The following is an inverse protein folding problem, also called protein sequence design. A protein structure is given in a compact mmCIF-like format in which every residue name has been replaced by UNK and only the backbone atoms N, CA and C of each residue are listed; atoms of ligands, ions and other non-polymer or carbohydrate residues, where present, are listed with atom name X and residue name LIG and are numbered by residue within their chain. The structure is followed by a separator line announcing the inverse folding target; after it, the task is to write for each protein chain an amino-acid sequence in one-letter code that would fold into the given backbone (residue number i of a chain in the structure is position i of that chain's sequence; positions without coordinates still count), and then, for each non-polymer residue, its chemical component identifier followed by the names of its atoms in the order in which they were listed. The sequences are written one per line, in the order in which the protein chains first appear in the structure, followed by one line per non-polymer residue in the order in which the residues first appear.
data_IF_378872651279
#
_entry.id   IF_378872651279
#
_cell.length_a   1.000
_cell.length_b   1.000
_cell.length_c   1.000
_cell.angle_alpha   90.00
_cell.angle_beta   90.00
_cell.angle_gamma   90.00
#
_symmetry.space_group_name_H-M   'P 1'
#
loop_
_entity.id
_entity.type
_entity.pdbx_description
1 polymer ?
#
# COMPACT_ATOMS: atom_id res chain seq x y z
N UNK A 1 26.87 -16.60 -70.03
CA UNK A 1 26.94 -18.06 -69.73
C UNK A 1 27.29 -18.56 -68.33
N UNK A 2 26.32 -18.58 -67.15
CA UNK A 2 26.61 -18.93 -66.52
C UNK A 2 25.47 -19.35 -65.47
N UNK A 3 25.44 -21.06 -65.20
CA UNK A 3 24.20 -21.18 -64.62
C UNK A 3 24.10 -20.73 -62.99
N UNK A 4 22.78 -20.43 -62.73
CA UNK A 4 22.57 -20.35 -60.86
C UNK A 4 21.97 -21.56 -60.39
N UNK A 5 22.94 -22.55 -59.33
CA UNK A 5 22.57 -23.22 -58.47
C UNK A 5 21.08 -23.29 -57.82
N UNK A 6 19.95 -24.25 -57.90
CA UNK A 6 19.03 -24.85 -57.40
C UNK A 6 19.67 -24.97 -55.54
N UNK A 7 18.75 -24.32 -54.80
CA UNK A 7 19.04 -24.74 -53.35
C UNK A 7 17.65 -25.28 -53.13
N UNK A 8 17.36 -26.95 -52.11
CA UNK A 8 16.62 -27.19 -51.63
C UNK A 8 15.77 -26.87 -50.76
N UNK A 9 14.51 -26.65 -50.84
CA UNK A 9 13.22 -26.02 -49.92
C UNK A 9 13.03 -27.08 -48.58
N UNK A 10 14.09 -26.83 -47.73
CA UNK A 10 12.91 -27.81 -46.38
C UNK A 10 12.48 -26.45 -45.28
N UNK A 11 11.22 -26.84 -45.24
CA UNK A 11 10.34 -26.13 -44.00
C UNK A 11 10.68 -26.61 -42.98
N UNK A 12 11.22 -25.67 -41.92
CA UNK A 12 10.76 -26.21 -40.17
C UNK A 12 9.67 -26.63 -39.45
N UNK A 13 9.08 -27.24 -39.76
CA UNK A 13 8.13 -27.91 -38.52
C UNK A 13 7.95 -27.56 -37.17
N UNK A 14 6.65 -27.02 -36.76
CA UNK A 14 6.45 -26.97 -35.34
C UNK A 14 7.46 -27.19 -34.09
N UNK A 15 6.69 -26.22 -33.61
CA UNK A 15 6.03 -25.85 -31.73
C UNK A 15 7.11 -27.10 -31.05
N UNK A 16 8.20 -26.01 -30.29
CA UNK A 16 8.67 -26.47 -28.62
C UNK A 16 8.29 -25.44 -27.63
N UNK A 17 7.07 -25.95 -27.25
CA UNK A 17 6.66 -24.96 -26.13
C UNK A 17 7.39 -25.26 -24.72
N UNK A 18 8.43 -25.02 -24.49
CA UNK A 18 9.15 -25.29 -23.21
C UNK A 18 8.40 -24.52 -21.89
N UNK A 19 7.03 -25.74 -21.52
CA UNK A 19 6.54 -25.67 -20.40
C UNK A 19 7.32 -25.97 -19.08
N UNK A 20 7.73 -24.95 -18.20
CA UNK A 20 8.55 -25.17 -17.03
C UNK A 20 7.48 -26.17 -16.85
N UNK A 21 7.75 -26.52 -15.41
CA UNK A 21 7.50 -27.33 -14.32
C UNK A 21 6.02 -27.21 -13.77
N UNK A 22 4.61 -28.26 -13.65
CA UNK A 22 3.30 -27.63 -13.45
C UNK A 22 3.52 -27.05 -11.86
N UNK A 23 3.17 -25.88 -12.18
CA UNK A 23 2.80 -25.30 -10.29
C UNK A 23 1.76 -25.94 -9.27
N UNK A 24 2.25 -26.95 -8.78
CA UNK A 24 0.73 -27.67 -8.32
C UNK A 24 0.26 -26.67 -7.45
N UNK A 25 -1.24 -26.45 -7.57
CA UNK A 25 -2.54 -25.86 -7.19
C UNK A 25 -2.64 -25.74 -5.65
N UNK A 26 -1.48 -26.08 -4.76
CA UNK A 26 -2.17 -26.63 -3.33
C UNK A 26 -1.53 -25.70 -2.33
N UNK A 27 -1.07 -24.66 -2.73
CA UNK A 27 -0.09 -24.02 -1.51
C UNK A 27 -0.53 -22.78 -1.53
N UNK A 28 -2.19 -22.07 -2.00
CA UNK A 28 -2.78 -20.77 -1.54
C UNK A 28 -3.33 -21.32 -0.29
N UNK A 29 -2.41 -22.08 1.16
CA UNK A 29 -3.42 -22.11 2.43
C UNK A 29 -2.80 -20.51 3.28
N UNK A 30 -3.85 -19.47 2.47
CA UNK A 30 -3.69 -18.28 2.85
C UNK A 30 -4.20 -18.48 4.31
N UNK A 31 -3.15 -17.48 5.66
CA UNK A 31 -3.63 -17.66 7.25
C UNK A 31 -4.99 -17.13 7.24
N UNK A 32 -5.95 -17.99 7.51
CA UNK A 32 -7.09 -17.45 8.15
C UNK A 32 -7.20 -17.19 9.08
N UNK A 33 -6.31 -16.12 9.19
CA UNK A 33 -6.17 -15.15 10.67
C UNK A 33 -7.03 -14.35 11.28
N UNK A 34 -7.52 -14.13 12.74
CA UNK A 34 -8.57 -13.09 12.93
C UNK A 34 -7.78 -11.80 12.72
N UNK A 35 -6.84 -11.53 12.35
CA UNK A 35 -6.21 -10.19 11.99
C UNK A 35 -6.04 -9.77 10.54
N UNK A 36 -6.29 -10.66 9.53
CA UNK A 36 -6.76 -10.39 8.20
C UNK A 36 -8.04 -9.89 7.80
N UNK A 37 -7.50 -8.70 7.28
CA UNK A 37 -8.62 -6.82 6.55
C UNK A 37 -9.01 -7.36 5.24
N UNK A 38 -8.21 -8.31 4.89
CA UNK A 38 -8.81 -8.27 3.00
C UNK A 38 -7.66 -9.49 2.42
N UNK A 39 -8.18 -9.97 1.13
CA UNK A 39 -7.28 -11.03 0.84
C UNK A 39 -6.80 -9.88 -0.31
N UNK A 40 -5.01 -10.65 -0.54
CA UNK A 40 -4.51 -10.06 -1.63
C UNK A 40 -4.91 -9.68 -3.22
N UNK A 41 -5.60 -8.59 -3.30
CA UNK A 41 -5.60 -7.70 -4.48
C UNK A 41 -4.81 -6.39 -4.79
N UNK A 42 -4.17 -6.12 -5.53
CA UNK A 42 -3.41 -5.30 -6.13
C UNK A 42 -4.08 -4.14 -6.58
N UNK A 43 -3.97 -3.14 -6.26
CA UNK A 43 -4.33 -1.68 -6.57
C UNK A 43 -3.72 -1.64 -8.07
N UNK A 44 -4.47 -0.76 -9.26
CA UNK A 44 -4.02 -0.83 -10.44
C UNK A 44 -3.44 0.11 -10.75
N UNK A 45 -2.77 0.41 -11.64
CA UNK A 45 -1.69 1.87 -11.93
C UNK A 45 -2.55 2.70 -12.07
N UNK A 46 -3.71 2.76 -12.64
CA UNK A 46 -5.06 4.06 -13.00
C UNK A 46 -5.46 4.44 -11.86
N UNK A 47 -5.95 3.24 -10.88
CA UNK A 47 -6.34 3.57 -9.25
C UNK A 47 -5.45 4.00 -8.31
N UNK A 48 -4.03 3.69 -8.55
CA UNK A 48 -3.27 4.04 -8.02
C UNK A 48 -2.43 5.66 -7.77
N UNK A 49 -2.63 6.10 -9.53
CA UNK A 49 -2.53 7.47 -9.67
C UNK A 49 -3.52 8.36 -9.36
N UNK A 50 -4.70 7.70 -9.50
CA UNK A 50 -5.96 8.66 -9.26
C UNK A 50 -5.69 8.75 -7.58
N UNK A 51 -5.51 7.81 -6.98
CA UNK A 51 -5.58 7.92 -5.35
C UNK A 51 -4.33 9.16 -4.71
N UNK A 52 -2.98 8.97 -5.40
CA UNK A 52 -1.73 9.82 -5.38
C UNK A 52 -2.41 11.28 -5.66
N UNK A 53 -3.43 11.59 -6.94
CA UNK A 53 -3.51 12.68 -7.17
C UNK A 53 -4.41 13.61 -6.14
N UNK A 54 -5.51 12.44 -5.54
CA UNK A 54 -6.65 13.06 -4.65
C UNK A 54 -6.06 13.08 -3.60
N UNK A 55 -5.19 12.58 -2.59
CA UNK A 55 -4.38 13.14 -1.62
C UNK A 55 -3.50 13.80 -1.67
N UNK A 56 -3.27 14.77 -2.86
CA UNK A 56 -2.55 15.55 -3.78
C UNK A 56 -0.64 15.68 -2.81
N UNK A 57 -0.34 14.66 -2.90
CA UNK A 57 0.93 14.48 -2.53
C UNK A 57 2.16 15.52 -3.12
N UNK A 58 2.77 16.23 -1.94
CA UNK A 58 4.12 16.81 -1.46
C UNK A 58 5.20 15.99 -1.32
N UNK A 59 5.97 17.11 -1.77
CA UNK A 59 7.55 16.31 -0.93
C UNK A 59 7.96 16.40 0.63
N UNK A 60 6.71 17.21 1.02
CA UNK A 60 6.80 17.77 2.73
C UNK A 60 5.50 16.28 3.47
N UNK A 61 5.39 15.63 2.47
CA UNK A 61 4.08 14.68 3.18
C UNK A 61 4.69 13.14 3.37
N UNK A 62 3.85 12.44 4.45
CA UNK A 62 4.41 11.26 4.79
C UNK A 62 3.35 10.25 4.80
N UNK A 63 3.23 10.21 3.48
CA UNK A 63 2.37 8.58 3.12
C UNK A 63 2.51 7.65 3.99
N UNK A 64 1.23 6.57 4.52
CA UNK A 64 0.93 5.42 4.86
C UNK A 64 -0.13 4.71 4.43
N UNK A 65 0.60 3.24 3.95
CA UNK A 65 -0.35 2.45 3.25
C UNK A 65 -1.04 1.04 4.15
N UNK A 66 -1.98 1.08 4.78
CA UNK A 66 -2.42 0.23 5.67
C UNK A 66 -2.86 -1.08 5.08
N UNK A 67 -2.12 -2.24 5.18
CA UNK A 67 -2.44 -2.98 4.14
C UNK A 67 -1.84 -2.97 2.80
N UNK A 68 -0.67 -2.77 2.67
CA UNK A 68 0.14 -2.21 1.52
C UNK A 68 0.37 -3.66 0.40
N UNK A 69 0.45 -4.54 0.75
CA UNK A 69 0.64 -6.03 -0.44
C UNK A 69 2.21 -5.64 -0.58
N UNK A 70 2.26 -5.40 -1.86
CA UNK A 70 3.58 -6.00 -2.46
C UNK A 70 4.25 -3.93 -2.66
N UNK A 71 2.92 -3.49 -2.24
CA UNK A 71 3.82 -1.89 -2.01
C UNK A 71 3.59 -0.68 -3.28
N UNK A 72 2.80 -1.55 -4.02
CA UNK A 72 2.97 -1.03 -5.53
C UNK A 72 2.60 0.30 -5.46
N UNK A 73 1.50 0.67 -4.74
CA UNK A 73 0.90 2.12 -4.20
C UNK A 73 2.07 3.24 -4.06
N UNK A 74 2.70 2.68 -2.87
CA UNK A 74 3.82 3.46 -2.11
C UNK A 74 5.11 3.40 -3.25
N UNK A 75 5.59 2.74 -4.08
CA UNK A 75 6.77 2.70 -5.17
C UNK A 75 6.09 3.54 -6.01
N UNK A 76 5.03 3.59 -6.57
CA UNK A 76 4.63 4.38 -7.51
C UNK A 76 4.59 5.97 -6.95
N UNK A 77 3.66 6.19 -5.79
CA UNK A 77 3.68 7.01 -5.20
C UNK A 77 4.79 8.15 -4.94
N UNK A 78 5.85 7.42 -4.73
CA UNK A 78 7.29 7.68 -4.05
C UNK A 78 8.27 8.10 -5.23
N UNK A 79 8.38 7.42 -6.52
CA UNK A 79 8.60 7.68 -7.80
C UNK A 79 8.24 8.60 -8.84
N UNK A 80 6.74 9.12 -8.42
CA UNK A 80 6.37 9.87 -8.99
C UNK A 80 5.96 11.28 -8.33
N UNK A 81 6.71 11.27 -7.03
CA UNK A 81 6.65 12.42 -5.87
C UNK A 81 7.95 12.47 -5.63
N UNK A 82 9.10 13.11 -5.40
CA UNK A 82 9.96 12.94 -5.03
C UNK A 82 10.48 13.92 -4.04
N UNK A 83 11.27 13.55 -2.96
CA UNK A 83 11.16 13.71 -1.33
C UNK A 83 9.58 13.25 -0.76
N UNK A 84 8.42 12.66 -1.01
CA UNK A 84 7.95 11.72 -0.70
C UNK A 84 8.28 10.71 0.29
N UNK A 85 7.93 10.75 1.97
CA UNK A 85 8.43 9.71 2.49
C UNK A 85 7.05 9.07 2.46
N UNK A 86 7.39 7.23 2.73
CA UNK A 86 6.04 6.48 2.15
C UNK A 86 6.34 5.02 3.63
N UNK A 87 5.38 4.77 3.83
CA UNK A 87 5.63 3.47 5.17
C UNK A 87 3.87 2.64 4.84
N UNK A 88 4.90 1.38 4.53
CA UNK A 88 4.25 0.34 4.35
C UNK A 88 4.05 -0.88 5.72
N UNK A 89 2.55 -0.76 6.02
CA UNK A 89 1.87 -2.18 6.76
C UNK A 89 1.39 -3.04 6.17
N UNK A 90 2.13 -4.37 6.37
CA UNK A 90 1.57 -5.28 5.40
C UNK A 90 1.62 -6.53 6.68
N UNK A 91 0.65 -7.33 7.11
CA UNK A 91 0.50 -8.60 7.91
C UNK A 91 1.40 -9.67 7.69
N UNK A 92 1.33 -10.11 5.78
CA UNK A 92 1.30 -11.38 5.58
C UNK A 92 2.88 -11.31 5.29
N UNK A 93 4.13 -11.87 5.55
CA UNK A 93 5.45 -11.76 5.46
C UNK A 93 5.78 -11.76 4.25
N UNK A 94 5.00 -12.27 2.77
CA UNK A 94 5.39 -13.25 1.59
C UNK A 94 5.17 -11.42 1.40
N UNK A 95 3.92 -10.96 1.14
CA UNK A 95 3.94 -9.69 0.34
C UNK A 95 4.57 -8.61 1.07
N UNK A 96 5.03 -8.39 2.33
CA UNK A 96 6.55 -7.62 2.65
C UNK A 96 7.78 -7.54 1.54
N UNK A 97 7.95 -9.06 2.01
CA UNK A 97 8.81 -9.71 1.17
C UNK A 97 8.92 -9.18 -0.51
N UNK A 98 7.96 -9.23 -0.86
CA UNK A 98 7.68 -8.89 -2.41
C UNK A 98 7.61 -7.41 -2.82
N UNK A 99 7.18 -6.39 -2.07
CA UNK A 99 7.43 -5.59 -2.00
C UNK A 99 9.05 -4.53 -1.74
N UNK A 100 9.89 -5.21 -0.89
CA UNK A 100 11.23 -5.38 -0.31
C UNK A 100 11.73 -5.28 -1.80
N UNK A 101 11.56 -6.62 -2.19
CA UNK A 101 12.01 -7.06 -3.79
C UNK A 101 11.90 -6.07 -4.96
N UNK A 102 10.63 -5.47 -5.02
CA UNK A 102 10.10 -4.51 -6.14
C UNK A 102 11.44 -3.32 -5.59
N UNK A 103 11.22 -3.23 -4.43
CA UNK A 103 12.25 -1.73 -3.94
C UNK A 103 13.52 -1.68 -4.22
N UNK A 104 13.74 -2.77 -3.71
CA UNK A 104 15.19 -3.02 -4.61
C UNK A 104 15.80 -2.82 -5.67
N UNK A 105 14.63 -2.96 -6.84
CA UNK A 105 14.66 -2.63 -8.22
C UNK A 105 14.88 -0.92 -8.35
N UNK A 106 14.12 -0.06 -7.46
CA UNK A 106 14.33 1.25 -7.81
C UNK A 106 15.65 2.23 -7.30
N UNK A 107 15.31 3.47 -7.97
CA UNK A 107 16.84 3.97 -8.09
C UNK A 107 17.34 4.20 -6.13
N UNK A 108 17.98 4.49 -5.58
CA UNK A 108 18.72 4.56 -4.16
C UNK A 108 17.90 5.50 -3.22
N UNK A 109 17.32 6.57 -4.57
CA UNK A 109 16.42 8.14 -3.52
C UNK A 109 15.43 7.68 -2.73
N UNK A 110 14.78 6.78 -3.97
CA UNK A 110 13.51 5.96 -3.65
C UNK A 110 13.36 4.93 -2.85
N UNK A 111 14.51 3.95 -2.28
CA UNK A 111 14.52 3.47 -1.51
C UNK A 111 14.84 3.63 -0.32
N UNK A 112 15.30 4.50 -0.06
CA UNK A 112 15.74 5.48 1.18
C UNK A 112 14.25 6.23 1.70
N UNK A 113 13.65 6.59 0.96
CA UNK A 113 11.97 7.01 1.41
C UNK A 113 11.24 5.69 1.35
N UNK A 114 10.85 4.93 1.41
CA UNK A 114 9.96 3.95 1.27
C UNK A 114 10.76 3.09 2.35
N UNK A 115 9.86 2.67 3.03
CA UNK A 115 10.00 1.69 4.45
C UNK A 115 8.71 0.60 4.30
N UNK A 116 9.05 -0.33 4.28
CA UNK A 116 7.92 -1.69 3.93
C UNK A 116 8.24 -2.89 5.68
N UNK A 117 7.55 -2.18 6.23
CA UNK A 117 7.31 -2.76 7.69
C UNK A 117 6.18 -3.99 8.06
N UNK A 118 6.53 -5.07 8.10
CA UNK A 118 5.58 -6.61 9.04
C UNK A 118 5.01 -6.02 10.02
N UNK A 119 3.95 -5.59 10.41
CA UNK A 119 3.06 -5.58 11.19
C UNK A 119 1.13 -6.23 11.25
N UNK A 120 0.77 -6.16 12.35
CA UNK A 120 -0.17 -6.35 12.73
C UNK A 120 -1.14 -4.86 12.81
N UNK A 121 -1.95 -4.60 12.35
CA UNK A 121 -2.96 -3.01 12.63
C UNK A 121 -3.82 -3.12 13.76
N UNK A 122 -4.01 -3.96 14.07
CA UNK A 122 -5.15 -4.47 15.21
C UNK A 122 -3.75 -4.53 16.80
N UNK A 123 -2.63 -4.93 16.35
CA UNK A 123 -1.56 -4.97 17.73
C UNK A 123 -1.43 -3.24 17.27
N UNK A 124 -1.01 -2.60 16.35
CA UNK A 124 -0.35 -1.64 16.33
C UNK A 124 -1.34 -0.35 17.41
N UNK A 125 -3.25 -0.86 16.73
CA UNK A 125 -4.14 0.27 17.69
C UNK A 125 -4.03 -0.47 19.28
N UNK A 126 -3.07 -1.55 19.44
CA UNK A 126 -3.45 -1.75 20.81
C UNK A 126 -2.11 -0.85 21.96
N UNK A 127 -0.97 -0.78 21.52
CA UNK A 127 0.14 -0.16 21.49
C UNK A 127 0.04 1.11 21.59
N UNK A 128 -0.72 1.79 21.10
CA UNK A 128 -1.24 3.25 21.08
C UNK A 128 -2.08 3.59 22.08
N UNK A 129 -3.41 2.40 22.32
CA UNK A 129 -4.03 2.93 23.65
C UNK A 129 -3.31 2.19 25.15
N UNK A 130 -2.33 1.80 24.94
CA UNK A 130 -1.58 1.40 25.93
C UNK A 130 -0.12 2.65 26.02
N UNK A 131 0.15 3.74 25.35
CA UNK A 131 0.93 4.50 25.42
C UNK A 131 2.12 4.26 24.92
N UNK A 132 2.47 3.27 24.28
CA UNK A 132 3.98 2.70 23.79
C UNK A 132 4.35 3.92 22.87
N UNK A 133 5.76 4.51 23.57
CA UNK A 133 6.12 5.72 22.57
C UNK A 133 6.43 4.94 21.08
N UNK A 134 7.24 3.89 21.10
CA UNK A 134 7.60 3.06 20.10
C UNK A 134 6.28 2.38 19.20
N UNK A 135 5.67 2.26 18.28
CA UNK A 135 4.75 1.39 17.50
C UNK A 135 5.52 0.61 17.42
N UNK A 136 4.93 -1.13 17.90
CA UNK A 136 6.35 -2.27 17.59
C UNK A 136 6.25 -2.98 15.93
N UNK A 137 5.65 -1.76 14.74
CA UNK A 137 5.86 -1.87 13.55
C UNK A 137 7.06 -0.64 13.41
N UNK A 138 8.10 -0.04 13.70
CA UNK A 138 9.06 1.22 14.02
C UNK A 138 10.30 -0.05 14.27
N UNK A 139 10.11 -1.27 15.02
CA UNK A 139 10.92 -1.70 15.97
C UNK A 139 12.03 -2.87 15.41
N UNK A 140 11.98 -3.51 15.27
CA UNK A 140 12.64 -4.68 14.53
C UNK A 140 12.46 -5.20 12.91
N UNK A 141 13.08 -4.30 12.26
CA UNK A 141 13.05 -5.36 10.88
C UNK A 141 14.66 -5.72 10.37
N UNK A 142 14.78 -7.11 10.24
CA UNK A 142 15.89 -7.08 9.38
C UNK A 142 16.64 -6.01 8.86
N UNK A 143 17.48 -5.97 9.17
CA UNK A 143 18.13 -4.79 8.79
C UNK A 143 18.90 -5.58 6.98
N UNK A 144 18.60 -4.95 5.55
CA UNK A 144 18.77 -5.02 4.44
C UNK A 144 20.04 -4.83 4.54
N UNK A 145 21.26 -6.10 3.73
CA UNK A 145 22.79 -5.93 3.78
C UNK A 145 23.47 -4.49 3.88
N UNK A 146 22.75 -3.95 3.20
CA UNK A 146 23.20 -2.20 2.82
C UNK A 146 22.57 -1.22 3.18
N UNK A 147 21.60 -1.58 4.14
CA UNK A 147 20.79 -0.38 5.62
C UNK A 147 20.09 0.73 4.43
N UNK A 148 20.03 0.72 3.22
CA UNK A 148 19.80 1.46 2.85
C UNK A 148 17.92 1.62 2.32
N UNK A 149 17.20 0.54 2.60
CA UNK A 149 15.67 0.60 2.38
C UNK A 149 15.39 1.27 3.69
N UNK A 150 14.50 2.02 3.19
CA UNK A 150 13.68 2.97 4.38
C UNK A 150 14.59 3.40 5.43
N UNK A 151 15.69 3.76 5.06
CA UNK A 151 16.50 4.54 5.75
C UNK A 151 16.06 6.16 6.61
N UNK A 152 15.27 6.82 5.48
CA UNK A 152 14.87 8.13 5.62
C UNK A 152 13.27 7.89 6.53
N UNK A 153 12.52 6.90 6.65
CA UNK A 153 11.52 6.52 7.28
C UNK A 153 11.82 5.74 8.74
N UNK A 154 12.65 5.18 8.87
CA UNK A 154 12.81 4.26 10.07
C UNK A 154 12.47 4.78 11.06
N UNK A 155 12.81 6.07 11.68
CA UNK A 155 12.48 6.65 13.01
C UNK A 155 10.28 7.47 12.91
N UNK A 156 9.82 6.86 11.45
CA UNK A 156 8.53 7.83 11.25
C UNK A 156 7.27 6.64 12.06
N UNK A 157 6.47 6.84 12.77
CA UNK A 157 5.44 6.46 13.40
C UNK A 157 4.35 6.86 12.83
N UNK A 158 3.14 6.06 12.44
CA UNK A 158 1.55 6.37 12.07
C UNK A 158 1.05 7.75 12.76
N UNK A 159 1.12 7.35 13.81
CA UNK A 159 0.34 8.67 14.69
C UNK A 159 1.15 9.81 14.41
N UNK A 160 2.57 9.97 15.01
CA UNK A 160 3.28 10.97 14.86
C UNK A 160 3.43 12.01 13.23
N UNK A 161 3.89 11.11 12.48
CA UNK A 161 4.28 11.61 11.09
C UNK A 161 3.02 11.22 10.22
N UNK A 162 2.20 10.59 9.98
CA UNK A 162 1.12 10.29 9.07
C UNK A 162 0.74 11.63 8.37
N UNK A 163 0.95 11.75 7.63
CA UNK A 163 0.08 13.51 7.14
C UNK A 163 -1.02 12.58 5.77
N UNK A 164 -0.88 11.44 4.74
CA UNK A 164 -1.72 10.94 4.19
C UNK A 164 -2.05 9.36 4.55
N UNK A 165 -2.87 9.06 4.47
CA UNK A 165 -2.86 7.59 4.36
C UNK A 165 -3.77 6.87 3.01
N UNK A 166 -3.37 5.84 2.71
CA UNK A 166 -4.13 4.71 1.50
C UNK A 166 -4.83 3.59 2.09
N UNK A 167 -5.57 3.27 2.02
CA UNK A 167 -6.47 2.39 1.95
C UNK A 167 -6.67 1.21 0.61
N UNK A 168 -6.70 0.00 1.38
CA UNK A 168 -7.44 -0.86 -0.17
C UNK A 168 -8.08 -2.01 0.68
N UNK A 169 -9.19 -1.97 1.45
CA UNK A 169 -9.59 -3.13 2.44
C UNK A 169 -11.18 -3.77 2.21
N UNK A 170 -11.43 -4.72 2.30
CA UNK A 170 -12.98 -5.28 2.77
C UNK A 170 -13.65 -4.17 3.36
N UNK A 171 -14.79 -3.96 3.59
CA UNK A 171 -15.68 -3.59 4.19
C UNK A 171 -15.13 -4.43 5.62
N UNK A 172 -15.48 -5.37 5.84
CA UNK A 172 -15.55 -6.28 7.45
C UNK A 172 -13.86 -5.69 8.13
N UNK A 173 -12.84 -5.93 6.83
CA UNK A 173 -11.53 -5.51 7.45
C UNK A 173 -11.94 -3.66 7.85
N UNK A 174 -12.28 -2.52 7.22
CA UNK A 174 -12.89 -1.60 7.42
C UNK A 174 -13.27 -1.40 9.01
N UNK A 175 -14.04 -1.90 8.94
CA UNK A 175 -14.99 -2.41 10.48
C UNK A 175 -13.98 -2.78 11.59
N UNK A 176 -13.05 -3.41 11.15
CA UNK A 176 -11.88 -3.99 12.39
C UNK A 176 -11.01 -3.04 12.91
N UNK A 177 -10.48 -2.52 11.48
CA UNK A 177 -9.71 -1.36 12.48
C UNK A 177 -10.28 0.44 12.13
N UNK A 178 -11.80 0.31 12.53
CA UNK A 178 -12.05 1.72 12.77
C UNK A 178 -11.81 2.07 13.74
N UNK A 179 -11.97 1.71 15.31
CA UNK A 179 -11.07 1.97 16.35
C UNK A 179 -10.04 2.81 15.73
N UNK A 180 -8.64 2.22 15.02
CA UNK A 180 -8.11 3.02 14.66
C UNK A 180 -8.17 4.21 13.92
N UNK A 181 -8.36 3.75 13.18
CA UNK A 181 -9.00 5.25 11.86
C UNK A 181 -9.59 6.10 12.77
N UNK A 182 -10.77 6.04 13.70
CA UNK A 182 -11.24 6.96 14.65
C UNK A 182 -10.05 7.93 14.81
N UNK A 183 -9.15 6.85 16.17
CA UNK A 183 -7.89 7.33 16.79
C UNK A 183 -7.08 8.31 15.85
N UNK A 184 -6.92 8.04 14.54
CA UNK A 184 -5.94 8.83 13.70
C UNK A 184 -6.49 10.15 13.22
N UNK A 185 -8.14 10.13 13.13
CA UNK A 185 -9.15 11.44 12.91
C UNK A 185 -9.11 12.24 13.94
N UNK A 186 -9.14 11.62 14.93
CA UNK A 186 -8.83 12.56 16.49
C UNK A 186 -7.50 12.91 16.32
N UNK A 187 -6.93 11.99 16.52
CA UNK A 187 -4.94 12.85 16.39
C UNK A 187 -4.34 13.84 15.43
N UNK A 188 -4.35 13.03 14.70
CA UNK A 188 -4.34 14.11 13.16
C UNK A 188 -4.68 14.54 12.65
N UNK A 189 -5.88 14.50 12.34
CA UNK A 189 -7.12 15.31 11.88
C UNK A 189 -7.73 16.58 12.38
N UNK A 190 -7.07 16.63 14.07
CA UNK A 190 -7.48 17.79 14.22
C UNK A 190 -6.21 18.29 15.02
N UNK A 191 -5.26 17.98 14.11
CA UNK A 191 -4.15 19.25 14.42
C UNK A 191 -4.15 19.94 13.13
N UNK A 192 -4.39 21.50 13.99
CA UNK A 192 -4.11 23.01 12.70
C UNK A 192 -2.92 22.66 12.11
N UNK A 193 -1.93 22.12 12.39
CA UNK A 193 -0.55 22.12 11.82
C UNK A 193 -0.59 21.14 10.48
N UNK A 194 -1.79 20.02 10.43
CA UNK A 194 -1.08 18.75 10.04
C UNK A 194 -2.76 18.96 9.02
N UNK A 195 -2.07 19.32 7.63
CA UNK A 195 -3.14 18.85 6.51
C UNK A 195 -3.13 17.14 6.55
N UNK A 196 -3.85 16.57 7.19
CA UNK A 196 -4.11 15.31 7.08
C UNK A 196 -5.42 14.84 6.49
N UNK A 197 -4.94 13.64 5.35
CA UNK A 197 -5.97 13.12 4.56
C UNK A 197 -6.04 11.66 4.18
N UNK A 198 -6.90 11.09 3.83
CA UNK A 198 -7.04 9.52 3.66
C UNK A 198 -8.21 9.27 1.97
N UNK A 199 -7.26 8.37 1.43
CA UNK A 199 -7.92 7.87 0.73
C UNK A 199 -7.88 6.63 0.50
N UNK A 200 -9.27 6.00 0.61
CA UNK A 200 -9.81 5.02 0.49
C UNK A 200 -10.48 4.43 -0.78
N UNK A 201 -10.47 3.11 -1.13
CA UNK A 201 -10.37 2.49 -2.78
C UNK A 201 -11.34 1.64 -2.15
N UNK A 202 -12.38 1.67 -3.50
CA UNK A 202 -13.81 0.84 -3.83
C UNK A 202 -14.73 0.78 -2.48
N UNK A 203 -14.33 0.87 -1.32
CA UNK A 203 -15.40 1.27 -0.61
C UNK A 203 -15.47 2.48 0.62
N UNK A 204 -16.65 2.84 0.75
CA UNK A 204 -16.37 4.13 2.39
C UNK A 204 -16.32 3.56 3.70
N UNK A 205 -15.52 3.89 4.12
CA UNK A 205 -15.65 4.44 6.11
C UNK A 205 -17.25 5.03 6.35
N UNK A 206 -17.68 3.91 6.95
CA UNK A 206 -18.81 4.14 7.38
C UNK A 206 -19.16 5.29 7.99
N UNK A 207 -18.24 5.45 8.76
CA UNK A 207 -18.38 6.46 9.74
C UNK A 207 -18.13 8.06 9.42
N UNK A 208 -17.79 8.12 8.46
CA UNK A 208 -16.89 9.45 7.30
C UNK A 208 -17.62 9.85 6.70
N UNK A 209 -17.91 11.17 6.00
CA UNK A 209 -18.17 11.51 4.82
C UNK A 209 -17.34 12.07 4.08
N UNK A 210 -17.12 11.44 2.94
CA UNK A 210 -15.94 11.28 2.22
C UNK A 210 -16.37 13.35 1.14
N UNK A 211 -15.07 13.77 1.16
CA UNK A 211 -15.59 15.25 0.60
C UNK A 211 -15.33 15.11 -0.61
N UNK A 212 -14.86 14.05 -1.35
CA UNK A 212 -14.74 13.85 -2.99
C UNK A 212 -14.84 12.25 -2.97
N UNK A 213 -15.65 11.89 -3.98
CA UNK A 213 -15.72 10.51 -4.59
C UNK A 213 -15.45 10.38 -6.62
N UNK A 214 -14.52 9.80 -6.66
CA UNK A 214 -14.00 9.51 -8.01
C UNK A 214 -14.35 8.07 -8.36
N UNK A 215 -15.16 7.91 -9.49
CA UNK A 215 -16.10 6.92 -9.76
C UNK A 215 -15.38 6.72 -11.25
N UNK A 216 -13.70 7.16 -11.76
CA UNK A 216 -13.35 7.26 -13.30
C UNK A 216 -12.43 6.19 -13.47
N UNK A 217 -12.05 5.18 -12.23
CA UNK A 217 -11.15 4.16 -12.69
C UNK A 217 -11.99 3.23 -13.20
N UNK A 218 -11.02 2.43 -14.00
CA UNK A 218 -11.75 1.17 -14.46
C UNK A 218 -12.65 0.60 -13.88
N UNK A 219 -13.82 -0.05 -14.11
CA UNK A 219 -14.56 -1.25 -13.17
C UNK A 219 -15.59 -0.35 -12.63
N UNK A 220 -15.11 1.17 -12.31
CA UNK A 220 -16.70 1.91 -11.73
C UNK A 220 -16.10 2.32 -10.66
N UNK A 221 -14.96 1.48 -9.87
CA UNK A 221 -14.68 0.91 -8.49
C UNK A 221 -14.17 2.56 -7.79
N UNK A 222 -15.01 3.27 -6.92
CA UNK A 222 -15.06 4.11 -6.44
C UNK A 222 -13.76 4.64 -5.72
N UNK A 223 -13.45 5.85 -6.01
CA UNK A 223 -12.18 5.92 -4.45
C UNK A 223 -12.88 7.23 -3.47
N UNK A 224 -12.81 7.26 -2.46
CA UNK A 224 -13.44 8.10 -1.71
C UNK A 224 -12.04 9.36 -1.25
N UNK A 225 -12.26 10.27 -0.44
CA UNK A 225 -11.41 11.17 0.02
C UNK A 225 -11.56 11.58 0.96
N UNK A 226 -11.00 11.43 1.87
CA UNK A 226 -11.55 12.45 3.45
C UNK A 226 -10.53 13.11 3.61
N UNK A 227 -10.69 14.24 4.15
CA UNK A 227 -9.59 15.54 4.86
C UNK A 227 -10.84 16.55 5.95
N UNK A 228 -11.66 16.19 6.29
CA UNK A 228 -12.50 16.52 7.66
C UNK A 228 -12.77 15.54 8.25
N UNK A 229 -12.29 15.96 9.75
CA UNK A 229 -12.48 14.90 10.57
C UNK A 229 -12.95 15.21 12.07
N UNK A 230 -14.29 15.42 11.85
CA UNK A 230 -15.42 16.14 13.02
C UNK A 230 -16.85 15.20 13.30
N UNK A 231 -17.01 15.10 14.56
CA UNK A 231 -18.10 14.42 15.28
C UNK A 231 -18.80 14.90 14.74
N UNK A 232 -19.72 13.43 13.66
CA UNK A 232 -20.56 13.57 12.86
C UNK A 232 -21.64 12.60 14.24
N UNK A 233 -21.57 12.85 15.25
CA UNK A 233 -22.56 12.43 16.13
C UNK A 233 -23.36 13.95 16.73
N UNK A 234 -24.67 14.13 16.50
CA UNK A 234 -25.41 14.92 16.86
C UNK A 234 -25.88 14.02 17.92
N UNK A 235 -26.47 14.10 19.18
CA UNK A 235 -26.29 13.49 20.07
C UNK A 235 -28.12 13.29 19.52
N UNK A 236 -28.39 12.72 19.20
CA UNK A 236 -29.88 12.44 19.20
C UNK A 236 -30.15 10.99 19.14
N UNK A 237 -31.12 11.48 20.78
CA UNK A 237 -31.77 10.39 21.41
C UNK A 237 -31.47 9.40 21.97
#
# INVERSE_FOLDING_TARGET
MATPSTLPTTAPTSSGSNKGPPVNGSDAVHLHHESSLAPFNPTCDQASETARKMLQLKDTDVLFDLGCGDARMLLHAAAMTPGLLCVGIELDPVFVQRGREALKQLPEDVQRRVDIRQGDLLQLLKDYQEGKEEDATTAKQEEDSTGILGEDCRGLSLFRNATALYMFLLPKGIKKIQPLLNALAQHCGNDNNRNFRVVNYMFSVREWEPTMVDKTTKGDAPIYLYNKFGNNKKDNE
#
